data_IF_278868349032
#
_entry.id   IF_278868349032
#
_cell.length_a   1.000
_cell.length_b   1.000
_cell.length_c   1.000
_cell.angle_alpha   90.00
_cell.angle_beta   90.00
_cell.angle_gamma   90.00
#
_symmetry.space_group_name_H-M   'P 1'
#
loop_
_entity.id
_entity.type
_entity.pdbx_description
1 polymer ?
#
# COMPACT_ATOMS: atom_id res chain seq x y z
N UNK A 1 -1.48 -11.54 -28.87
CA UNK A 1 -1.96 -10.15 -29.27
C UNK A 1 -2.58 -10.28 -30.32
N UNK A 2 -3.68 -9.87 -30.58
CA UNK A 2 -4.56 -9.94 -31.48
C UNK A 2 -4.51 -9.18 -32.65
N UNK A 3 -3.44 -9.52 -34.03
CA UNK A 3 -2.82 -8.50 -34.68
C UNK A 3 -4.24 -8.04 -35.54
N UNK A 4 -4.69 -9.21 -36.14
CA UNK A 4 -6.13 -9.38 -37.04
C UNK A 4 -6.97 -8.20 -36.66
N UNK A 5 -7.13 -8.22 -35.20
CA UNK A 5 -8.13 -7.20 -34.44
C UNK A 5 -7.48 -5.93 -34.45
N UNK A 6 -6.45 -5.41 -34.56
CA UNK A 6 -5.47 -4.23 -34.26
C UNK A 6 -5.51 -3.84 -36.33
N UNK A 7 -5.37 -4.66 -36.85
CA UNK A 7 -5.53 -4.12 -38.08
C UNK A 7 -6.86 -3.57 -38.36
N UNK A 8 -7.98 -3.92 -38.02
CA UNK A 8 -9.63 -3.44 -37.96
C UNK A 8 -9.77 -1.91 -37.12
N UNK A 9 -8.78 -1.44 -36.56
CA UNK A 9 -8.86 -0.26 -35.44
C UNK A 9 -9.86 -1.17 -34.10
N UNK A 10 -10.16 -2.19 -34.00
CA UNK A 10 -10.81 -3.17 -32.41
C UNK A 10 -9.99 -3.03 -31.43
N UNK A 11 -10.55 -1.96 -30.67
CA UNK A 11 -9.92 -2.02 -29.45
C UNK A 11 -9.49 -3.26 -28.67
N UNK A 12 -8.53 -3.91 -28.47
CA UNK A 12 -7.99 -5.50 -27.73
C UNK A 12 -6.94 -5.01 -27.25
N UNK A 13 -6.80 -6.01 -25.92
CA UNK A 13 -5.55 -6.01 -24.66
C UNK A 13 -6.15 -7.65 -24.21
N UNK A 14 -4.15 -7.93 -24.43
CA UNK A 14 -4.01 -9.02 -23.87
C UNK A 14 -4.69 -9.44 -22.22
N UNK A 15 -4.87 -11.02 -21.83
CA UNK A 15 -5.79 -10.73 -20.44
C UNK A 15 -4.64 -11.75 -19.80
N UNK A 16 -3.71 -10.78 -18.97
CA UNK A 16 -2.73 -10.73 -18.25
C UNK A 16 -2.84 -11.37 -17.04
N UNK A 17 -1.91 -12.61 -16.46
CA UNK A 17 -1.99 -13.00 -15.33
C UNK A 17 -1.55 -12.00 -14.23
N UNK A 18 -1.45 -12.36 -12.93
CA UNK A 18 -1.24 -11.27 -11.65
C UNK A 18 0.10 -11.34 -11.66
N UNK A 19 1.10 -12.53 -12.10
CA UNK A 19 2.14 -12.24 -12.09
C UNK A 19 2.62 -11.41 -13.19
N UNK A 20 2.80 -11.24 -14.28
CA UNK A 20 2.66 -10.49 -15.86
C UNK A 20 2.40 -9.17 -15.35
N UNK A 21 0.75 -8.89 -14.60
CA UNK A 21 0.77 -7.26 -13.97
C UNK A 21 1.91 -7.02 -13.11
N UNK A 22 2.20 -7.58 -11.97
CA UNK A 22 3.55 -7.30 -11.42
C UNK A 22 4.53 -6.79 -11.39
N UNK A 23 4.73 -7.39 -12.42
CA UNK A 23 6.17 -7.37 -13.83
C UNK A 23 6.00 -6.48 -15.08
N UNK A 24 5.17 -5.97 -14.50
CA UNK A 24 4.86 -5.13 -16.14
C UNK A 24 5.32 -3.86 -15.49
N UNK A 25 6.24 -3.30 -16.41
CA UNK A 25 7.11 -1.98 -16.18
C UNK A 25 6.36 -0.78 -16.42
N UNK A 26 5.53 -0.68 -17.45
CA UNK A 26 4.72 0.61 -17.50
C UNK A 26 3.45 0.71 -16.77
N UNK A 27 3.16 -0.36 -15.70
CA UNK A 27 2.26 -0.46 -14.82
C UNK A 27 2.61 0.40 -13.34
N UNK A 28 4.12 0.06 -13.79
CA UNK A 28 4.71 0.72 -12.55
C UNK A 28 5.29 1.97 -12.68
N UNK A 29 5.94 2.20 -14.31
CA UNK A 29 5.83 3.83 -14.59
C UNK A 29 4.37 4.44 -14.52
N UNK A 30 3.03 4.08 -14.48
CA UNK A 30 2.13 4.53 -14.18
C UNK A 30 1.94 4.80 -12.53
N UNK A 31 2.52 4.46 -12.08
CA UNK A 31 1.98 4.08 -10.30
C UNK A 31 0.99 3.50 -9.95
N UNK A 32 0.51 2.29 -11.05
CA UNK A 32 -0.68 0.94 -10.94
C UNK A 32 -0.39 0.60 -10.21
N UNK A 33 1.33 0.04 -10.14
CA UNK A 33 1.66 -1.08 -9.25
C UNK A 33 3.02 -0.37 -8.37
N UNK A 34 2.92 -0.08 -6.70
CA UNK A 34 3.58 0.27 -6.23
C UNK A 34 4.53 -0.69 -5.32
N UNK A 35 5.67 -0.25 -5.01
CA UNK A 35 6.33 -1.13 -4.02
C UNK A 35 6.61 -0.60 -2.80
N UNK A 36 5.98 -1.26 -1.22
CA UNK A 36 5.86 -0.69 -0.11
C UNK A 36 6.79 -1.49 1.00
N UNK A 37 7.57 -0.65 1.75
CA UNK A 37 9.18 -1.69 2.81
C UNK A 37 8.16 -1.91 3.35
N UNK A 38 8.10 -2.79 4.41
CA UNK A 38 7.19 -3.37 5.47
C UNK A 38 8.89 -4.10 6.14
N UNK A 39 8.64 -3.55 7.39
CA UNK A 39 10.13 -3.96 8.33
C UNK A 39 9.93 -5.71 8.99
N UNK A 40 9.07 -6.33 8.98
CA UNK A 40 8.74 -7.72 8.75
C UNK A 40 8.92 -8.19 7.65
N UNK A 41 8.30 -7.83 6.64
CA UNK A 41 8.03 -8.66 5.28
C UNK A 41 8.89 -8.51 4.58
N UNK A 42 9.88 -7.14 4.45
CA UNK A 42 10.44 -6.63 3.27
C UNK A 42 9.82 -6.01 2.56
N UNK A 43 10.58 -5.47 1.54
CA UNK A 43 9.96 -5.00 0.33
C UNK A 43 8.57 -5.76 -0.55
N UNK A 44 7.42 -5.15 -0.86
CA UNK A 44 6.57 -5.65 -1.63
C UNK A 44 5.66 -4.80 -2.37
N UNK A 45 5.23 -5.74 -3.79
CA UNK A 45 4.40 -4.67 -4.89
C UNK A 45 3.26 -5.46 -4.27
N UNK A 46 2.76 -3.71 -4.44
CA UNK A 46 0.73 -3.83 -4.30
C UNK A 46 0.28 -3.24 -5.48
N UNK A 47 -0.92 -2.40 -5.24
CA UNK A 47 -1.65 -1.57 -6.25
C UNK A 47 -1.82 -0.52 -5.98
N UNK A 48 -1.34 0.40 -6.33
CA UNK A 48 -1.40 1.82 -6.07
C UNK A 48 -2.63 2.28 -6.55
N UNK A 49 -2.93 3.76 -5.81
CA UNK A 49 -4.09 4.67 -6.27
C UNK A 49 -4.83 5.06 -7.83
N UNK A 50 -5.83 4.21 -8.12
CA UNK A 50 -6.55 4.76 -9.17
C UNK A 50 -6.76 6.18 -9.31
N UNK A 51 -6.64 6.54 -8.40
CA UNK A 51 -7.10 8.15 -8.66
C UNK A 51 -5.53 8.97 -8.23
N UNK A 52 -5.59 10.23 -9.37
CA UNK A 52 -4.50 11.02 -9.65
C UNK A 52 -4.97 12.02 -9.33
N UNK A 53 -4.92 13.18 -8.40
CA UNK A 53 -4.87 14.20 -8.00
C UNK A 53 -3.55 15.16 -8.15
N UNK A 54 -3.64 16.13 -9.34
CA UNK A 54 -2.47 16.69 -9.19
C UNK A 54 -1.72 17.74 -8.05
N UNK A 55 -2.48 18.06 -7.39
CA UNK A 55 -2.18 19.02 -5.75
C UNK A 55 -2.61 18.17 -4.76
N UNK A 56 -2.84 16.93 -4.65
CA UNK A 56 -2.95 16.01 -3.50
C UNK A 56 -2.82 14.64 -3.77
N UNK A 57 -1.19 14.46 -4.16
CA UNK A 57 -0.94 13.42 -4.43
C UNK A 57 -1.26 11.82 -3.16
N UNK A 58 -1.51 10.83 -3.84
CA UNK A 58 -1.58 9.62 -2.49
C UNK A 58 -0.32 9.39 -2.60
N UNK A 59 0.12 8.80 -1.66
CA UNK A 59 1.04 8.30 -0.66
C UNK A 59 0.61 6.89 -0.12
N UNK A 60 1.58 6.22 -0.71
CA UNK A 60 1.09 4.68 -1.08
C UNK A 60 2.35 4.46 0.51
N UNK A 61 1.87 3.98 1.70
CA UNK A 61 2.44 3.96 3.10
C UNK A 61 1.86 2.63 3.29
N UNK A 62 2.78 1.80 4.24
CA UNK A 62 3.29 0.45 5.16
C UNK A 62 1.39 0.20 5.88
N UNK A 63 1.14 -0.50 6.07
CA UNK A 63 -0.12 -0.49 7.27
C UNK A 63 0.89 -0.84 8.58
N UNK A 64 0.75 0.37 9.85
CA UNK A 64 1.42 -0.05 11.47
C UNK A 64 1.25 -1.66 11.18
N UNK A 65 2.45 -1.67 12.22
CA UNK A 65 2.22 -3.33 12.64
C UNK A 65 1.57 -2.95 14.19
N UNK A 66 1.60 -4.22 15.00
CA UNK A 66 0.17 -4.48 16.09
C UNK A 66 0.66 -3.61 17.30
N UNK A 67 -0.01 -2.53 17.50
CA UNK A 67 0.44 -1.91 18.94
C UNK A 67 1.13 -0.46 18.81
N UNK A 68 1.76 -0.33 17.41
CA UNK A 68 2.87 0.51 17.02
C UNK A 68 2.41 1.59 17.19
N UNK A 69 1.46 2.52 17.05
CA UNK A 69 1.13 3.51 17.64
C UNK A 69 -0.06 3.82 18.76
N UNK A 70 0.35 2.57 19.41
CA UNK A 70 -0.36 2.32 21.17
C UNK A 70 0.07 3.92 22.41
N UNK A 71 1.38 3.55 22.06
CA UNK A 71 1.75 4.57 22.89
C UNK A 71 1.74 6.59 22.52
N UNK A 72 2.02 6.69 21.61
CA UNK A 72 1.73 7.79 20.72
C UNK A 72 -0.32 8.27 20.76
N UNK A 73 -0.98 7.68 20.44
CA UNK A 73 -2.22 7.74 20.73
C UNK A 73 -2.72 7.97 22.27
N UNK A 74 -2.12 6.91 23.07
CA UNK A 74 -2.92 7.36 24.73
C UNK A 74 -1.67 8.77 24.68
N UNK A 75 -0.58 9.27 24.58
CA UNK A 75 -0.20 9.96 24.81
C UNK A 75 -0.82 11.16 24.85
N UNK A 76 -1.38 11.31 23.16
CA UNK A 76 -2.39 12.37 22.61
C UNK A 76 -3.68 12.62 23.44
N UNK A 77 -4.20 11.33 23.86
CA UNK A 77 -5.43 11.33 24.71
C UNK A 77 -4.88 11.55 26.71
N UNK A 78 -4.07 12.19 26.62
CA UNK A 78 -3.69 12.57 27.77
C UNK A 78 -2.78 11.47 29.19
N UNK A 79 -2.53 10.67 28.71
CA UNK A 79 -2.06 9.53 29.42
C UNK A 79 -0.44 9.85 29.71
N UNK A 80 -0.11 9.51 30.72
CA UNK A 80 1.09 9.54 31.50
C UNK A 80 2.11 8.57 31.27
N UNK A 81 3.16 8.26 30.66
CA UNK A 81 4.22 6.77 30.45
C UNK A 81 3.89 5.99 32.05
N UNK A 82 3.73 6.75 32.91
CA UNK A 82 3.74 5.43 33.76
C UNK A 82 2.75 4.84 34.16
N UNK A 83 1.35 5.51 33.37
CA UNK A 83 -0.17 4.64 32.93
C UNK A 83 0.01 4.07 32.16
N UNK A 84 1.01 3.99 31.70
CA UNK A 84 0.82 3.20 29.94
C UNK A 84 1.77 2.26 30.69
N UNK A 85 2.64 2.34 31.51
CA UNK A 85 3.07 1.05 31.67
C UNK A 85 2.44 0.37 32.64
N UNK A 86 1.52 0.88 33.69
CA UNK A 86 0.38 0.06 34.49
C UNK A 86 -0.44 -0.59 33.47
N UNK A 87 -0.98 -0.01 32.12
CA UNK A 87 -1.76 -0.98 31.59
C UNK A 87 -0.89 -2.11 30.82
N UNK A 88 0.24 -2.23 30.52
CA UNK A 88 1.07 -2.94 30.08
C UNK A 88 0.85 -4.14 30.95
N UNK A 89 0.84 -3.59 32.16
CA UNK A 89 1.03 -4.98 33.34
C UNK A 89 -0.14 -5.40 33.47
N UNK A 90 -1.23 -4.71 33.56
CA UNK A 90 -2.21 -4.86 33.29
C UNK A 90 -3.09 -5.87 32.36
N UNK A 91 -2.33 -5.67 31.29
CA UNK A 91 -2.74 -6.74 30.13
C UNK A 91 -4.03 -5.78 29.25
N UNK A 92 -4.21 -4.18 29.45
CA UNK A 92 -5.29 -3.78 28.81
C UNK A 92 -4.61 -3.29 27.06
N UNK A 93 -3.56 -2.86 27.35
CA UNK A 93 -2.84 -2.63 26.45
C UNK A 93 -1.47 -3.91 26.15
#
# INVERSE_FOLDING_TARGET
MCIRDSARNIPCGPVLSTRELIEDETLTELGAIVTVEHPERGAFKTVGSPLRLSDSPVDIVRSPLLGEHTDEICTELGYSAQQLELFRTAGVI
#
